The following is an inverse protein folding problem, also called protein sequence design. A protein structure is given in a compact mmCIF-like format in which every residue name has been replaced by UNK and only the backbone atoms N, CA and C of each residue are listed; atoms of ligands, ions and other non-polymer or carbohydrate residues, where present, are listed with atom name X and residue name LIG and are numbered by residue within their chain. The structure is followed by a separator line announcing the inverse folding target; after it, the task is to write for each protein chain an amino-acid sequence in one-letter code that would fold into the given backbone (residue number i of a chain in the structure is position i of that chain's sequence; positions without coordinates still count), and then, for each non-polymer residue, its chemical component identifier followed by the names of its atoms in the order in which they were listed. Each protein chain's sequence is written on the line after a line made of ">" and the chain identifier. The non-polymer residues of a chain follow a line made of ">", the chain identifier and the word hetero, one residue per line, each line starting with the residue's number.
data_IF_689125271001
#
_entry.id   IF_689125271001
#
_cell.length_a   1.000
_cell.length_b   1.000
_cell.length_c   1.000
_cell.angle_alpha   90.00
_cell.angle_beta   90.00
_cell.angle_gamma   90.00
#
_symmetry.space_group_name_H-M   'P 1'
#
loop_
_entity.id
_entity.type
_entity.pdbx_description
1 polymer ?
#
# COMPACT_ATOMS: atom_id res chain seq x y z
N UNK A 1 -1.93 -14.98 11.85
CA UNK A 1 -1.88 -14.66 13.30
C UNK A 1 -2.55 -13.63 13.41
N UNK A 2 -3.51 -14.14 14.72
CA UNK A 2 -4.27 -12.90 15.08
C UNK A 2 -3.43 -11.56 15.70
N UNK A 3 -4.61 -10.47 15.67
CA UNK A 3 -4.14 -9.29 15.86
C UNK A 3 -4.34 -9.73 17.38
N UNK A 4 -3.87 -8.84 19.00
CA UNK A 4 -4.45 -8.60 19.87
C UNK A 4 -6.01 -8.36 20.11
N UNK A 5 -6.41 -8.64 20.92
CA UNK A 5 -8.22 -8.35 20.80
C UNK A 5 -8.09 -6.61 20.89
N UNK A 6 -7.49 -5.86 21.47
CA UNK A 6 -7.61 -4.47 21.80
C UNK A 6 -7.49 -4.13 20.12
N UNK A 7 -6.84 -4.62 19.23
CA UNK A 7 -6.69 -4.14 17.90
C UNK A 7 -7.42 -4.49 17.10
N UNK A 8 -8.56 -5.72 17.19
CA UNK A 8 -9.43 -6.00 16.40
C UNK A 8 -10.67 -4.99 16.12
N UNK A 9 -11.30 -4.80 15.15
CA UNK A 9 -11.83 -4.10 14.58
C UNK A 9 -13.20 -4.24 13.14
N UNK A 10 -14.05 -3.58 13.43
CA UNK A 10 -14.93 -3.92 12.05
C UNK A 10 -14.49 -2.72 11.16
N UNK A 11 -14.69 -2.62 10.15
CA UNK A 11 -13.93 -1.81 8.34
C UNK A 11 -15.16 -2.03 7.94
N UNK A 12 -16.07 -1.03 7.47
CA UNK A 12 -16.68 -0.88 6.26
C UNK A 12 -15.52 -0.20 4.91
N UNK A 13 -15.67 -1.05 3.64
CA UNK A 13 -15.01 -1.16 2.51
C UNK A 13 -15.59 -0.01 1.74
N UNK A 14 -15.12 0.91 1.00
CA UNK A 14 -15.59 1.76 -0.29
C UNK A 14 -16.42 1.15 -1.14
N UNK A 15 -16.29 -0.30 -0.79
CA UNK A 15 -17.78 -0.89 -1.26
C UNK A 15 -18.78 -1.23 -0.74
N UNK A 16 -18.75 -0.60 0.68
CA UNK A 16 -20.22 -0.72 1.50
C UNK A 16 -19.98 -1.69 2.23
N UNK A 17 -18.87 -2.90 2.24
CA UNK A 17 -18.70 -4.12 2.78
C UNK A 17 -18.59 -3.99 4.33
N UNK A 18 -19.03 -4.95 5.21
CA UNK A 18 -18.49 -4.84 6.81
C UNK A 18 -17.73 -6.24 6.43
N UNK A 19 -16.02 -5.72 6.93
CA UNK A 19 -15.28 -6.50 7.12
C UNK A 19 -14.44 -6.60 8.54
N UNK A 20 -14.38 -7.76 9.10
CA UNK A 20 -13.89 -8.11 10.47
C UNK A 20 -12.35 -7.88 10.35
N UNK A 21 -11.66 -7.46 10.91
CA UNK A 21 -10.34 -6.95 10.85
C UNK A 21 -9.63 -8.40 12.37
N UNK A 22 -9.89 -9.51 12.14
CA UNK A 22 -9.09 -9.98 13.16
C UNK A 22 -7.68 -10.33 13.12
N UNK A 23 -7.45 -10.80 11.85
CA UNK A 23 -5.82 -11.33 11.93
C UNK A 23 -4.59 -9.81 10.90
N UNK A 24 -3.60 -9.97 11.09
CA UNK A 24 -2.48 -9.22 10.42
C UNK A 24 -2.57 -9.36 9.25
N UNK A 25 -2.91 -10.48 8.73
CA UNK A 25 -3.26 -10.81 6.96
C UNK A 25 -4.62 -10.12 6.91
N UNK A 26 -6.10 -9.81 7.17
CA UNK A 26 -6.84 -9.07 7.21
C UNK A 26 -6.76 -7.77 7.18
N UNK A 27 -6.01 -7.43 7.91
CA UNK A 27 -5.72 -6.10 7.90
C UNK A 27 -4.67 -5.26 6.89
N UNK A 28 -3.96 -5.92 6.45
CA UNK A 28 -2.65 -5.38 5.09
C UNK A 28 -3.31 -5.58 4.10
N UNK A 29 -4.22 -6.98 3.68
CA UNK A 29 -5.33 -7.13 2.63
C UNK A 29 -5.92 -6.17 2.41
N UNK A 30 -6.89 -5.76 3.42
CA UNK A 30 -7.79 -4.56 3.43
C UNK A 30 -7.26 -3.47 2.98
N UNK A 31 -6.17 -2.88 4.02
CA UNK A 31 -5.29 -1.55 3.57
C UNK A 31 -4.94 -2.04 1.88
N UNK A 32 -4.28 -2.92 1.40
CA UNK A 32 -4.03 -2.83 0.23
C UNK A 32 -4.82 -2.28 -0.40
N UNK A 33 -5.95 -3.54 -0.96
CA UNK A 33 -7.47 -3.58 -1.63
C UNK A 33 -8.08 -2.05 -1.74
N UNK A 34 -8.48 -1.45 -0.50
CA UNK A 34 -8.61 -0.40 -0.16
C UNK A 34 -7.99 0.99 -0.51
N UNK A 35 -6.51 0.79 -0.79
CA UNK A 35 -5.74 2.37 -1.13
C UNK A 35 -5.29 2.24 -2.24
N UNK A 36 -5.12 0.73 -2.76
CA UNK A 36 -4.35 0.39 -4.40
C UNK A 36 -4.99 -0.54 -4.56
N UNK A 37 -6.32 -0.78 -4.95
CA UNK A 37 -6.87 -1.92 -5.35
C UNK A 37 -6.58 -2.97 -5.90
N UNK A 38 -6.02 -2.98 -5.15
CA UNK A 38 -4.84 -4.54 -5.30
C UNK A 38 -4.90 -5.63 -4.12
N UNK A 39 -4.75 -6.82 -4.26
CA UNK A 39 -4.32 -7.54 -3.26
C UNK A 39 -3.09 -8.69 -3.01
N UNK A 40 -2.38 -8.91 -4.52
CA UNK A 40 -1.51 -9.35 -4.89
C UNK A 40 -0.24 -9.11 -4.94
N UNK A 41 0.47 -9.80 -3.93
CA UNK A 41 1.81 -9.75 -2.96
C UNK A 41 2.58 -10.44 -3.83
N UNK A 42 4.01 -10.11 -4.45
CA UNK A 42 4.38 -8.87 -3.67
C UNK A 42 3.88 -7.04 -4.69
N UNK A 43 3.93 -6.03 -3.95
CA UNK A 43 3.61 -4.92 -4.17
C UNK A 43 4.69 -3.98 -3.44
N UNK A 44 5.15 -3.45 -4.29
CA UNK A 44 6.02 -2.34 -3.82
C UNK A 44 5.63 -0.53 -4.10
N UNK A 45 5.39 0.28 -2.89
CA UNK A 45 4.77 1.51 -2.75
C UNK A 45 5.87 2.42 -2.68
N UNK A 46 5.88 4.03 -2.62
CA UNK A 46 6.42 4.59 -2.49
C UNK A 46 5.96 5.80 -1.78
N UNK A 47 6.03 6.37 -0.40
CA UNK A 47 4.93 7.59 -0.10
C UNK A 47 6.48 8.36 0.07
N UNK A 48 5.66 9.69 0.90
CA UNK A 48 6.88 10.64 1.39
C UNK A 48 6.39 10.99 2.95
N UNK A 49 6.66 11.92 3.17
CA UNK A 49 6.66 11.92 5.22
C UNK A 49 5.37 11.96 5.90
N UNK A 50 4.05 12.38 4.86
CA UNK A 50 3.37 13.05 5.03
C UNK A 50 2.05 11.88 4.05
N UNK A 51 2.56 10.24 4.36
CA UNK A 51 2.10 9.45 4.00
C UNK A 51 1.13 9.77 1.99
N UNK A 52 1.36 10.71 1.47
CA UNK A 52 1.04 10.77 0.31
C UNK A 52 1.92 9.99 -0.66
N UNK A 53 1.34 9.19 -2.05
CA UNK A 53 1.59 8.77 -2.70
C UNK A 53 2.46 9.32 -4.26
N UNK A 54 3.66 9.26 -4.23
CA UNK A 54 4.75 9.60 -4.70
C UNK A 54 4.82 9.24 -6.42
N UNK A 55 4.18 7.46 -6.66
CA UNK A 55 4.59 7.40 -7.60
C UNK A 55 3.27 5.60 -7.56
N UNK A 56 3.46 5.41 -9.08
CA UNK A 56 2.36 4.11 -9.23
C UNK A 56 2.96 2.81 -8.57
N UNK A 57 1.91 2.57 -7.75
CA UNK A 57 2.28 1.22 -7.16
C UNK A 57 2.78 -0.01 -8.50
N UNK A 58 3.71 -1.06 -8.07
CA UNK A 58 4.58 -1.81 -8.87
C UNK A 58 4.19 -3.15 -7.98
N UNK A 59 3.99 -4.28 -9.20
CA UNK A 59 4.12 -5.43 -8.13
C UNK A 59 5.64 -6.11 -8.51
N UNK A 60 5.46 -7.72 -8.50
CA UNK A 60 7.02 -7.94 -9.19
C UNK A 60 7.61 -7.49 -10.05
N UNK A 61 8.54 -7.10 -10.52
CA UNK A 61 9.43 -6.50 -11.40
C UNK A 61 10.95 -7.31 -11.44
N UNK A 62 11.06 -8.12 -12.32
CA UNK A 62 12.12 -8.51 -12.31
C UNK A 62 13.36 -7.87 -13.01
N UNK A 63 12.86 -7.46 -13.90
CA UNK A 63 14.00 -6.04 -14.77
C UNK A 63 14.58 -4.76 -13.77
N UNK A 64 15.51 -5.15 -13.78
CA UNK A 64 16.64 -4.28 -12.80
C UNK A 64 16.25 -2.67 -13.01
N UNK A 65 16.25 -2.39 -14.72
CA UNK A 65 16.45 -1.43 -15.48
C UNK A 65 14.66 -0.60 -14.95
N UNK A 66 14.18 -1.43 -14.92
CA UNK A 66 12.72 -0.94 -15.42
C UNK A 66 12.02 -0.58 -13.11
N UNK A 67 12.60 -1.10 -12.94
CA UNK A 67 12.70 -0.92 -11.05
C UNK A 67 13.86 -0.11 -11.02
N UNK A 68 14.75 -0.01 -11.19
CA UNK A 68 15.58 1.32 -10.89
C UNK A 68 14.99 2.91 -11.63
N UNK A 69 14.23 2.78 -12.31
CA UNK A 69 13.45 3.75 -13.05
C UNK A 69 12.17 4.01 -11.90
N UNK A 70 11.62 3.34 -11.62
CA UNK A 70 10.79 3.72 -11.10
C UNK A 70 10.69 3.96 -9.73
N UNK A 71 12.11 3.68 -8.96
CA UNK A 71 12.68 4.38 -7.89
C UNK A 71 13.23 5.72 -7.92
N UNK A 72 13.85 6.08 -9.33
CA UNK A 72 13.92 6.87 -9.70
C UNK A 72 13.13 8.48 -10.08
N UNK A 73 11.97 7.78 -10.22
CA UNK A 73 10.62 8.66 -10.64
C UNK A 73 10.31 8.85 -9.24
N UNK A 74 10.45 8.05 -7.80
CA UNK A 74 9.62 8.15 -6.75
C UNK A 74 10.63 9.57 -6.15
N UNK A 75 12.08 9.70 -6.20
CA UNK A 75 13.04 10.33 -6.06
C UNK A 75 12.67 12.12 -6.95
N UNK A 76 12.23 11.92 -7.88
CA UNK A 76 11.58 12.56 -8.32
C UNK A 76 10.43 13.63 -8.03
N UNK A 77 9.44 12.69 -7.99
CA UNK A 77 8.30 12.91 -7.67
C UNK A 77 8.40 13.88 -5.70
N UNK A 78 9.75 13.20 -5.22
CA UNK A 78 9.41 13.57 -3.76
C UNK A 78 9.95 14.95 -3.85
N UNK A 79 11.55 15.01 -4.45
CA UNK A 79 12.00 16.64 -4.96
C UNK A 79 10.80 17.69 -5.01
N UNK A 80 9.96 17.17 -5.87
CA UNK A 80 8.48 18.20 -6.01
C UNK A 80 7.69 18.90 -5.22
N UNK A 81 7.40 17.75 -4.02
CA UNK A 81 6.91 18.13 -2.83
C UNK A 81 7.97 19.02 -1.89
N UNK A 82 8.86 19.24 -1.89
CA UNK A 82 9.62 20.45 -0.90
C UNK A 82 9.80 21.95 -1.70
N UNK A 83 8.77 21.89 -2.55
CA UNK A 83 8.76 23.24 -3.05
C UNK A 83 7.26 24.09 -2.70
#
# INVERSE_FOLDING_TARGET
>A
KNLPAAKQFSYKTKDGVDKEIVTVGNKWATFETENFKNNAQPLYVILNGDEILLNNPVGYTPSIKQYKEWLLCGIDAYEKTKK
#
